data_IF_358076323507
#
_entry.id   IF_358076323507
#
_cell.length_a   1.000
_cell.length_b   1.000
_cell.length_c   1.000
_cell.angle_alpha   90.00
_cell.angle_beta   90.00
_cell.angle_gamma   90.00
#
_symmetry.space_group_name_H-M   'P 1'
#
loop_
_entity.id
_entity.type
_entity.pdbx_description
1 polymer ?
#
# COMPACT_ATOMS: atom_id res chain seq x y z
N UNK A 1 -50.91 -63.01 17.38
CA UNK A 1 -49.53 -62.68 16.89
C UNK A 1 -49.69 -61.81 15.66
N UNK A 2 -49.75 -60.10 16.12
CA UNK A 2 -49.41 -59.09 14.95
C UNK A 2 -48.60 -58.41 15.18
N UNK A 3 -47.30 -58.31 14.46
CA UNK A 3 -46.15 -57.08 14.97
C UNK A 3 -46.74 -55.93 13.25
N UNK A 4 -46.56 -55.37 13.77
CA UNK A 4 -45.97 -54.29 12.99
C UNK A 4 -45.38 -53.81 12.35
N UNK A 5 -45.08 -53.73 11.02
CA UNK A 5 -43.93 -53.01 10.24
C UNK A 5 -43.05 -52.24 10.74
N UNK A 6 -41.63 -52.01 11.08
CA UNK A 6 -40.51 -51.08 11.53
C UNK A 6 -40.66 -50.50 10.62
N UNK A 7 -41.12 -49.13 10.27
CA UNK A 7 -40.42 -47.84 9.24
C UNK A 7 -39.06 -47.73 9.24
N UNK A 8 -38.48 -48.19 8.19
CA UNK A 8 -37.04 -47.58 8.18
C UNK A 8 -37.07 -46.61 7.88
N UNK A 9 -35.92 -45.78 8.83
CA UNK A 9 -35.51 -44.32 8.56
C UNK A 9 -34.44 -44.08 7.63
N UNK A 10 -35.24 -43.16 6.76
CA UNK A 10 -34.29 -42.83 5.73
C UNK A 10 -33.56 -41.47 6.09
N UNK A 11 -31.47 -41.97 6.34
CA UNK A 11 -31.03 -40.85 6.80
C UNK A 11 -30.99 -39.76 5.52
N UNK A 12 -31.44 -38.87 5.97
CA UNK A 12 -31.42 -37.39 5.51
C UNK A 12 -30.18 -36.98 4.86
N UNK A 13 -29.29 -37.56 4.18
CA UNK A 13 -28.03 -36.97 3.92
C UNK A 13 -27.93 -35.65 3.29
N UNK A 14 -28.88 -34.44 3.82
CA UNK A 14 -28.45 -33.21 3.20
C UNK A 14 -27.00 -32.74 3.03
N UNK A 15 -26.44 -32.52 1.81
CA UNK A 15 -25.28 -31.86 2.05
C UNK A 15 -24.52 -30.87 2.75
N UNK A 16 -24.01 -30.92 3.52
CA UNK A 16 -23.50 -30.12 4.78
C UNK A 16 -23.17 -28.14 3.57
N UNK A 17 -23.94 -27.54 3.49
CA UNK A 17 -23.40 -26.50 3.21
C UNK A 17 -22.57 -25.72 3.57
N UNK A 18 -21.87 -26.42 4.46
CA UNK A 18 -20.29 -26.23 5.21
C UNK A 18 -18.93 -26.31 4.71
N UNK A 19 -19.40 -27.06 3.48
CA UNK A 19 -18.06 -27.23 2.94
C UNK A 19 -17.90 -26.16 1.50
N UNK A 20 -18.84 -25.63 1.06
CA UNK A 20 -18.43 -24.68 0.21
C UNK A 20 -18.43 -23.45 0.63
N UNK A 21 -18.70 -22.73 2.39
CA UNK A 21 -18.37 -21.80 3.18
C UNK A 21 -17.03 -21.94 3.46
N UNK A 22 -16.26 -23.37 3.70
CA UNK A 22 -14.70 -23.38 4.21
C UNK A 22 -14.20 -23.15 2.89
N UNK A 23 -14.35 -23.42 1.65
CA UNK A 23 -13.56 -23.37 0.48
C UNK A 23 -13.84 -22.10 0.23
N UNK A 24 -14.70 -20.84 0.21
CA UNK A 24 -14.67 -20.08 0.09
C UNK A 24 -14.30 -18.94 1.53
N UNK A 25 -14.05 -19.56 1.76
CA UNK A 25 -13.11 -18.91 3.21
C UNK A 25 -11.90 -19.11 2.99
N UNK A 26 -11.36 -20.17 2.84
CA UNK A 26 -10.12 -20.69 2.13
C UNK A 26 -9.53 -19.52 1.13
N UNK A 27 -10.05 -19.60 0.04
CA UNK A 27 -9.97 -18.56 -1.40
C UNK A 27 -9.78 -16.78 -0.84
N UNK A 28 -10.57 -16.45 -0.17
CA UNK A 28 -10.49 -15.25 0.39
C UNK A 28 -9.60 -15.08 1.12
N UNK A 29 -9.16 -16.10 2.23
CA UNK A 29 -8.22 -15.93 3.29
C UNK A 29 -6.49 -15.93 1.88
N UNK A 30 -6.88 -16.85 0.73
CA UNK A 30 -5.26 -17.03 -0.27
C UNK A 30 -5.62 -15.81 -0.68
N UNK A 31 -6.50 -14.89 -1.57
CA UNK A 31 -6.55 -13.69 -1.78
C UNK A 31 -6.29 -13.05 -1.28
N UNK A 32 -6.30 -12.15 0.04
CA UNK A 32 -5.70 -11.47 1.07
C UNK A 32 -4.23 -11.54 1.25
N UNK A 33 -4.05 -13.01 1.24
CA UNK A 33 -2.58 -12.93 1.43
C UNK A 33 -1.22 -12.51 -0.04
N UNK A 34 -2.35 -12.76 -1.04
CA UNK A 34 -1.33 -12.71 -2.14
C UNK A 34 -1.56 -11.09 -2.18
N UNK A 35 -2.68 -10.44 -1.93
CA UNK A 35 -2.67 -8.78 -2.45
C UNK A 35 -1.63 -8.45 -1.12
N UNK A 36 -1.58 -8.99 0.09
CA UNK A 36 -0.13 -8.43 1.00
C UNK A 36 0.90 -8.56 0.80
N UNK A 37 1.73 -9.50 -0.44
CA UNK A 37 2.75 -9.65 -0.78
C UNK A 37 3.09 -8.87 -1.61
N UNK A 38 1.94 -9.00 -2.70
CA UNK A 38 1.89 -7.83 -3.76
C UNK A 38 2.56 -6.22 -3.07
N UNK A 39 1.49 -6.09 -2.10
CA UNK A 39 1.54 -4.68 -1.30
C UNK A 39 2.93 -4.53 -0.97
N UNK A 40 3.84 -5.59 -0.82
CA UNK A 40 5.16 -5.74 0.17
C UNK A 40 6.27 -5.51 -0.92
N UNK A 41 5.76 -5.60 -2.39
CA UNK A 41 6.95 -5.62 -3.53
C UNK A 41 6.80 -4.06 -3.97
N UNK A 42 5.85 -3.15 -3.86
CA UNK A 42 5.40 -1.70 -3.78
C UNK A 42 5.93 -1.04 -3.20
N UNK A 43 5.74 -1.02 -2.15
CA UNK A 43 6.74 -0.68 -0.86
C UNK A 43 8.68 -0.71 -0.92
N UNK A 44 8.77 0.58 -1.18
CA UNK A 44 10.68 0.03 -0.69
C UNK A 44 11.28 -0.21 0.07
N UNK A 45 11.99 -1.13 0.25
CA UNK A 45 13.44 -1.69 1.00
C UNK A 45 13.53 -0.91 2.06
N UNK A 46 14.09 0.64 1.58
CA UNK A 46 14.20 1.40 2.67
C UNK A 46 13.83 1.86 3.83
N UNK A 47 11.97 1.42 3.60
CA UNK A 47 11.05 1.75 4.53
C UNK A 47 11.33 0.61 6.10
N UNK A 48 11.92 -0.48 5.45
CA UNK A 48 11.96 -1.65 6.38
C UNK A 48 12.79 -1.69 6.77
N UNK A 49 14.15 -0.54 6.79
CA UNK A 49 15.69 -0.99 7.49
C UNK A 49 15.43 -1.03 8.45
N UNK A 50 14.58 0.16 9.24
CA UNK A 50 14.54 0.31 11.01
C UNK A 50 13.90 -0.82 11.72
N UNK A 51 13.17 -1.48 11.17
CA UNK A 51 12.48 -3.06 11.33
C UNK A 51 13.55 -4.38 11.27
N UNK A 52 14.63 -3.73 10.32
CA UNK A 52 15.60 -5.21 9.84
C UNK A 52 16.62 -4.83 10.74
N UNK A 53 17.10 -3.52 11.34
CA UNK A 53 18.27 -3.08 12.08
C UNK A 53 17.73 -3.51 13.91
N UNK A 54 16.58 -3.34 14.02
CA UNK A 54 15.72 -3.85 15.53
C UNK A 54 15.59 -5.49 15.36
N UNK A 55 15.67 -6.33 13.83
CA UNK A 55 15.76 -7.44 14.30
C UNK A 55 17.44 -8.01 14.36
N UNK A 56 18.00 -7.22 13.67
CA UNK A 56 19.48 -7.82 14.21
C UNK A 56 19.89 -7.69 15.56
N UNK A 57 19.62 -6.84 16.59
CA UNK A 57 19.80 -5.99 17.70
C UNK A 57 18.78 -7.35 18.59
N UNK A 58 17.83 -7.83 18.37
CA UNK A 58 17.30 -8.83 18.89
C UNK A 58 18.29 -10.30 19.15
N UNK A 59 18.43 -10.18 18.10
CA UNK A 59 18.87 -11.62 17.57
C UNK A 59 20.37 -11.36 18.11
N UNK A 60 21.42 -10.88 18.13
CA UNK A 60 22.56 -10.50 18.96
C UNK A 60 22.05 -11.01 20.55
N UNK A 61 21.46 -9.98 21.10
CA UNK A 61 20.86 -10.01 22.27
C UNK A 61 20.78 -11.29 22.70
N UNK A 62 19.78 -12.32 22.34
CA UNK A 62 19.09 -13.54 22.65
C UNK A 62 20.00 -14.90 21.84
N UNK A 63 20.96 -14.19 21.59
CA UNK A 63 22.20 -15.21 21.03
C UNK A 63 23.93 -15.83 22.83
N UNK A 64 23.70 -14.60 23.59
CA UNK A 64 24.49 -14.56 24.80
C UNK A 64 23.78 -15.92 25.14
N UNK A 65 23.55 -16.88 25.54
CA UNK A 65 23.20 -18.31 26.54
C UNK A 65 24.40 -18.69 27.31
N UNK A 66 24.54 -18.55 28.83
CA UNK A 66 25.30 -19.01 29.63
C UNK A 66 26.68 -18.41 30.29
N UNK A 67 26.88 -18.73 31.47
CA UNK A 67 25.92 -19.16 32.50
C UNK A 67 26.44 -18.18 34.19
N UNK A 68 25.10 -18.20 34.79
CA UNK A 68 25.43 -18.05 36.44
C UNK A 68 25.32 -16.57 36.96
N UNK A 69 25.08 -17.20 38.56
CA UNK A 69 25.27 -15.76 39.54
C UNK A 69 23.99 -14.75 39.74
N UNK A 70 23.44 -14.85 41.01
CA UNK A 70 22.55 -14.52 41.43
C UNK A 70 23.01 -12.55 41.57
N UNK A 71 22.00 -11.61 42.10
CA UNK A 71 22.23 -10.23 42.25
C UNK A 71 21.83 -9.33 41.63
N UNK A 72 20.69 -8.70 42.31
CA UNK A 72 20.08 -7.44 42.64
C UNK A 72 19.29 -6.59 41.54
N UNK A 73 18.07 -6.45 42.22
CA UNK A 73 16.82 -5.18 40.93
C UNK A 73 17.24 -4.19 41.94
N UNK A 74 17.54 -3.40 40.72
CA UNK A 74 18.25 -1.68 40.63
C UNK A 74 17.16 -1.32 39.60
N UNK A 75 16.50 -0.29 40.06
CA UNK A 75 15.34 0.12 38.96
C UNK A 75 16.18 1.32 38.19
N UNK A 76 15.68 1.43 37.10
CA UNK A 76 15.83 2.60 36.25
C UNK A 76 14.44 2.41 35.31
N UNK A 77 13.39 3.52 35.29
CA UNK A 77 12.61 3.98 34.83
C UNK A 77 13.24 4.83 33.61
N UNK A 78 13.27 3.67 32.31
CA UNK A 78 13.06 4.42 31.24
C UNK A 78 12.08 4.16 30.17
N UNK A 79 11.05 5.05 30.22
CA UNK A 79 10.39 5.35 28.83
C UNK A 79 10.51 4.90 27.56
N UNK A 80 10.52 4.03 27.12
CA UNK A 80 10.61 3.14 25.69
C UNK A 80 9.97 1.89 25.77
N UNK A 81 9.34 2.80 24.98
CA UNK A 81 8.21 1.65 24.42
C UNK A 81 8.38 0.27 23.80
N UNK A 82 7.37 -0.53 24.46
CA UNK A 82 7.59 -2.12 24.83
C UNK A 82 6.83 -2.25 23.61
N UNK A 83 8.32 -2.67 22.18
CA UNK A 83 8.03 -3.17 21.11
C UNK A 83 8.50 -4.47 20.66
N UNK A 84 7.21 -5.15 21.75
CA UNK A 84 6.81 -6.52 20.93
C UNK A 84 7.70 -7.15 19.77
N UNK A 85 8.50 -8.25 19.44
CA UNK A 85 8.70 -8.61 18.54
C UNK A 85 8.16 -9.09 17.82
N UNK A 86 8.69 -8.06 16.40
CA UNK A 86 7.48 -7.60 15.17
C UNK A 86 7.90 -8.40 13.97
N UNK A 87 8.63 -9.37 13.89
CA UNK A 87 8.88 -10.42 12.68
C UNK A 87 8.26 -11.73 12.38
N UNK A 88 7.36 -11.92 11.00
CA UNK A 88 7.51 -13.25 10.89
C UNK A 88 8.71 -14.29 10.83
N UNK A 89 7.99 -15.73 11.22
CA UNK A 89 9.43 -16.58 10.74
C UNK A 89 10.44 -16.71 9.95
N UNK A 90 9.93 -15.94 9.27
CA UNK A 90 11.40 -15.57 8.04
C UNK A 90 12.27 -14.76 8.05
N UNK A 91 11.92 -13.68 8.95
CA UNK A 91 12.41 -12.73 8.99
C UNK A 91 11.85 -11.33 8.60
N UNK A 92 11.26 -11.64 7.52
CA UNK A 92 10.01 -10.57 7.13
C UNK A 92 8.76 -10.14 7.62
N UNK A 93 8.87 -8.49 7.28
CA UNK A 93 7.76 -8.02 7.76
C UNK A 93 6.32 -8.27 8.04
N UNK A 94 5.36 -7.93 9.04
CA UNK A 94 4.57 -8.74 9.46
C UNK A 94 3.59 -7.80 8.82
N UNK A 95 2.46 -8.48 8.60
CA UNK A 95 1.04 -8.01 7.77
C UNK A 95 0.74 -6.68 9.03
N UNK A 96 0.74 -6.28 9.57
CA UNK A 96 0.61 -4.74 10.71
C UNK A 96 1.97 -3.59 9.93
N UNK A 97 2.57 -4.67 10.14
CA UNK A 97 4.36 -3.05 9.64
C UNK A 97 3.75 -3.29 8.04
N UNK A 98 3.59 -4.30 7.28
CA UNK A 98 3.25 -4.08 6.09
C UNK A 98 2.22 -2.90 5.58
N UNK A 99 1.30 -2.84 6.35
CA UNK A 99 0.11 -1.86 6.32
C UNK A 99 0.64 -0.52 6.84
N UNK A 100 0.99 -0.71 8.09
CA UNK A 100 1.85 0.84 8.68
C UNK A 100 2.50 1.17 7.41
N UNK A 101 3.75 0.62 6.83
CA UNK A 101 4.71 1.22 5.76
C UNK A 101 3.89 1.50 4.75
N UNK A 102 3.17 1.16 4.28
CA UNK A 102 2.06 1.21 2.95
C UNK A 102 1.54 2.59 3.10
N UNK A 103 0.64 2.66 4.24
CA UNK A 103 0.07 4.29 4.44
C UNK A 103 1.27 5.38 4.52
N UNK A 104 2.26 5.19 5.11
CA UNK A 104 3.61 6.05 5.11
C UNK A 104 4.14 6.55 3.71
N UNK A 105 4.10 5.21 3.16
CA UNK A 105 4.68 5.36 1.87
C UNK A 105 3.68 6.39 0.99
N UNK A 106 2.35 5.79 1.25
CA UNK A 106 1.06 6.73 0.08
C UNK A 106 1.43 8.29 0.52
N UNK A 107 1.46 8.52 1.84
CA UNK A 107 1.58 9.63 2.11
C UNK A 107 3.06 10.48 1.99
N UNK A 108 3.75 9.95 1.76
CA UNK A 108 5.05 10.75 0.96
C UNK A 108 4.72 10.85 -0.17
N UNK A 109 4.33 9.57 -1.14
CA UNK A 109 4.01 10.05 -2.38
C UNK A 109 3.04 11.26 -3.23
N UNK A 110 2.05 11.38 -2.05
CA UNK A 110 1.03 12.49 -2.52
C UNK A 110 1.86 13.65 -2.22
N UNK A 111 2.69 13.80 -0.88
CA UNK A 111 3.22 15.34 -0.54
C UNK A 111 4.49 15.32 -1.54
N UNK A 112 4.83 14.33 -2.50
CA UNK A 112 5.68 14.46 -3.58
C UNK A 112 5.04 15.05 -4.72
N UNK A 113 3.88 14.69 -5.18
CA UNK A 113 2.98 15.06 -6.27
C UNK A 113 2.54 16.51 -5.67
N UNK A 114 1.78 16.94 -4.44
CA UNK A 114 1.92 18.09 -4.59
C UNK A 114 2.82 19.37 -4.67
N UNK A 115 4.14 18.68 -4.09
CA UNK A 115 5.49 19.04 -4.25
C UNK A 115 5.57 19.67 -5.66
N UNK A 116 6.08 19.14 -6.57
CA UNK A 116 5.79 18.92 -8.12
C UNK A 116 5.25 19.41 -8.52
N UNK A 117 3.67 19.03 -8.46
CA UNK A 117 2.74 20.09 -8.37
C UNK A 117 2.62 21.71 -8.53
N UNK A 118 3.03 22.22 -7.11
CA UNK A 118 3.80 23.62 -6.95
C UNK A 118 4.90 24.11 -7.53
N UNK A 119 6.04 23.26 -8.31
CA UNK A 119 6.89 23.99 -8.76
C UNK A 119 6.44 23.81 -10.76
N UNK A 120 5.88 22.75 -10.88
CA UNK A 120 4.95 23.38 -12.55
C UNK A 120 4.48 24.08 -12.13
N UNK A 121 3.30 24.65 -11.70
CA UNK A 121 2.76 25.40 -11.46
C UNK A 121 3.63 27.07 -11.71
N UNK A 122 4.71 26.63 -10.65
CA UNK A 122 5.14 28.35 -10.50
C UNK A 122 6.27 28.18 -12.00
N UNK A 123 6.45 27.29 -13.05
CA UNK A 123 7.17 27.31 -13.69
C UNK A 123 6.27 27.64 -15.14
N UNK A 124 5.53 27.02 -15.12
CA UNK A 124 3.99 27.90 -16.07
C UNK A 124 3.67 28.82 -16.16
N UNK A 125 3.63 29.79 -14.87
CA UNK A 125 3.70 31.00 -14.44
C UNK A 125 4.63 32.12 -15.31
N UNK A 126 6.16 31.88 -14.57
CA UNK A 126 7.31 31.89 -15.29
C UNK A 126 7.50 32.22 -16.30
N UNK A 127 6.87 30.83 -17.70
CA UNK A 127 7.15 30.92 -18.67
C UNK A 127 6.29 31.68 -19.50
N UNK A 128 4.80 31.88 -18.94
CA UNK A 128 3.69 32.84 -19.39
C UNK A 128 4.40 34.53 -19.43
N UNK A 129 4.74 34.60 -18.09
CA UNK A 129 5.49 35.72 -18.17
C UNK A 129 6.74 36.37 -18.79
N UNK A 130 7.69 35.34 -19.28
CA UNK A 130 8.77 35.30 -20.31
C UNK A 130 7.57 35.56 -21.73
N UNK A 131 7.41 35.02 -21.82
CA UNK A 131 6.50 34.74 -23.40
C UNK A 131 5.71 35.97 -23.46
N UNK A 132 5.32 36.80 -22.79
CA UNK A 132 4.34 38.32 -22.86
C UNK A 132 5.29 39.08 -23.35
N UNK A 133 6.76 38.89 -22.22
CA UNK A 133 8.05 39.63 -22.19
C UNK A 133 8.43 40.11 -23.24
N UNK A 134 8.94 38.75 -23.98
CA UNK A 134 9.91 38.60 -25.42
C UNK A 134 9.20 38.63 -26.76
N UNK A 135 7.53 38.58 -26.62
CA UNK A 135 6.81 38.74 -27.46
C UNK A 135 6.67 37.61 -28.28
N UNK A 136 6.98 36.21 -27.57
CA UNK A 136 6.95 35.00 -28.99
C UNK A 136 6.02 34.31 -27.93
N UNK A 137 5.15 34.18 -28.98
CA UNK A 137 4.21 32.46 -28.49
C UNK A 137 4.98 31.02 -28.37
N UNK A 138 4.99 30.84 -27.10
CA UNK A 138 5.18 29.29 -26.99
C UNK A 138 3.68 28.41 -27.31
N UNK A 139 3.70 27.87 -28.11
CA UNK A 139 2.73 26.81 -28.60
C UNK A 139 2.85 25.54 -28.35
N UNK A 140 4.52 25.00 -28.52
CA UNK A 140 4.99 23.56 -28.17
C UNK A 140 4.72 23.11 -26.65
N UNK A 141 4.28 23.64 -25.97
CA UNK A 141 4.00 23.50 -24.46
C UNK A 141 2.83 23.22 -23.97
N UNK A 142 2.12 22.60 -22.77
CA UNK A 142 0.68 23.15 -22.41
C UNK A 142 1.05 24.05 -21.05
N UNK A 143 0.57 25.13 -21.22
CA UNK A 143 0.61 26.10 -20.09
C UNK A 143 -0.25 26.29 -19.30
N UNK A 144 -2.17 25.40 -19.78
CA UNK A 144 -3.27 25.40 -19.48
C UNK A 144 -2.92 24.59 -17.69
N UNK A 145 -2.97 23.54 -18.08
CA UNK A 145 -2.69 22.59 -16.84
C UNK A 145 -2.06 22.11 -16.93
N UNK A 146 -1.74 21.43 -15.49
CA UNK A 146 -0.19 20.43 -15.16
C UNK A 146 -0.19 19.38 -15.26
N UNK A 147 0.72 18.37 -15.00
CA UNK A 147 0.78 17.26 -15.32
C UNK A 147 -0.21 16.39 -14.49
N UNK A 148 0.04 16.93 -13.04
CA UNK A 148 -0.77 16.53 -12.08
C UNK A 148 -2.26 16.55 -12.53
N UNK A 149 -2.44 17.56 -13.23
CA UNK A 149 -3.98 17.47 -13.01
C UNK A 149 -4.39 16.91 -14.17
N UNK A 150 -3.91 16.59 -14.80
CA UNK A 150 -4.22 15.70 -16.09
C UNK A 150 -4.17 14.29 -15.85
N UNK A 151 -3.42 13.98 -14.82
CA UNK A 151 -3.20 12.54 -14.13
C UNK A 151 -4.06 12.20 -13.03
N UNK A 152 -4.18 13.14 -12.47
CA UNK A 152 -5.90 12.95 -11.37
C UNK A 152 -7.14 13.17 -12.32
N UNK A 153 -6.84 13.63 -13.76
CA UNK A 153 -8.21 13.35 -13.93
C UNK A 153 -8.71 12.21 -14.97
N UNK A 154 -7.50 11.47 -15.47
CA UNK A 154 -7.53 10.40 -15.60
C UNK A 154 -8.14 9.16 -14.64
N UNK A 155 -7.95 9.17 -13.19
CA UNK A 155 -8.16 8.48 -12.15
C UNK A 155 -9.69 8.86 -11.79
N UNK A 156 -10.12 9.59 -12.38
CA UNK A 156 -11.62 10.39 -11.86
C UNK A 156 -11.69 11.49 -11.03
N UNK A 157 -10.19 11.91 -10.33
CA UNK A 157 -10.36 13.00 -9.57
C UNK A 157 -9.84 14.58 -9.87
N UNK A 158 -10.65 15.50 -9.19
CA UNK A 158 -10.12 17.15 -9.25
C UNK A 158 -10.72 17.74 -10.48
N UNK A 159 -10.64 18.97 -10.75
CA UNK A 159 -12.02 19.62 -11.65
C UNK A 159 -11.66 19.22 -13.14
N UNK A 160 -10.69 18.64 -13.72
CA UNK A 160 -10.77 17.81 -14.74
C UNK A 160 -11.17 17.04 -15.29
N UNK A 161 -11.77 15.96 -13.93
CA UNK A 161 -12.84 14.55 -14.00
C UNK A 161 -13.76 14.82 -14.71
N UNK A 162 -13.65 14.17 -15.57
CA UNK A 162 -15.31 14.03 -16.46
C UNK A 162 -14.87 14.55 -17.92
N UNK A 163 -13.96 15.63 -18.37
CA UNK A 163 -13.36 16.03 -19.58
C UNK A 163 -13.47 14.77 -19.97
N UNK A 164 -13.95 14.42 -21.42
CA UNK A 164 -13.62 12.90 -21.57
C UNK A 164 -12.34 12.40 -22.28
N UNK A 165 -11.50 11.42 -22.17
CA UNK A 165 -10.39 10.98 -22.57
C UNK A 165 -10.06 11.34 -23.84
N UNK A 166 -11.01 11.90 -24.52
CA UNK A 166 -10.50 11.99 -26.65
C UNK A 166 -10.48 13.33 -26.06
N UNK A 167 -10.59 14.28 -25.38
CA UNK A 167 -9.82 15.98 -25.27
C UNK A 167 -8.79 15.74 -24.50
N UNK A 168 -8.36 15.08 -23.34
CA UNK A 168 -6.68 14.84 -22.89
C UNK A 168 -5.97 14.15 -23.86
N UNK A 169 -6.37 12.73 -24.88
CA UNK A 169 -5.09 12.40 -26.08
C UNK A 169 -5.15 13.40 -26.73
N UNK A 170 -6.10 14.08 -27.53
CA UNK A 170 -5.46 15.19 -28.77
C UNK A 170 -4.51 16.14 -27.99
N UNK A 171 -4.67 16.19 -26.56
CA UNK A 171 -3.09 17.26 -25.89
C UNK A 171 -1.78 16.53 -26.32
N UNK A 172 -1.78 15.53 -26.20
CA UNK A 172 -0.72 13.98 -26.48
C UNK A 172 -0.54 14.25 -27.79
N UNK A 173 -1.35 13.60 -28.38
CA UNK A 173 -1.27 13.22 -29.79
C UNK A 173 -0.76 14.21 -30.50
N UNK A 174 -0.92 15.61 -30.51
CA UNK A 174 -0.33 17.03 -31.41
C UNK A 174 1.14 17.37 -31.66
N UNK A 175 1.87 16.02 -30.50
CA UNK A 175 3.43 15.92 -31.23
C UNK A 175 3.78 14.94 -31.74
N UNK A 176 3.54 14.02 -32.31
CA UNK A 176 3.70 12.91 -33.12
C UNK A 176 3.46 13.02 -34.93
N UNK A 177 2.68 14.05 -34.76
CA UNK A 177 2.44 14.34 -36.61
C UNK A 177 2.98 15.69 -37.36
N UNK A 178 4.94 15.39 -37.12
CA UNK A 178 5.49 16.02 -37.98
C UNK A 178 7.13 15.30 -38.40
#
# INVERSE_FOLDING_TARGET
>A
MTSLPRQESVASSLPSNSGVTTEIDRRRRDNLNDKMQTLLKLIPEELFQEYYRRKEVVDLENGHSTPGSAGVPAGGSASGSKLKGTGTKDGKPNKGQILTQAVEYMTKLQAQVDARNREEVELILRVKELSKKTGVAVNDINLENTSAEIALARIGVGPLAGMGEEMLDNAENAKDGC
#
